data_IF_485963353741
#
_entry.id   IF_485963353741
#
_cell.length_a   1.000
_cell.length_b   1.000
_cell.length_c   1.000
_cell.angle_alpha   90.00
_cell.angle_beta   90.00
_cell.angle_gamma   90.00
#
_symmetry.space_group_name_H-M   'P 1'
#
loop_
_entity.id
_entity.type
_entity.pdbx_description
1 polymer ?
#
# COMPACT_ATOMS: atom_id res chain seq x y z
N UNK A 1 -7.11 12.75 -14.03
CA UNK A 1 -7.26 12.49 -12.54
C UNK A 1 -7.85 10.75 -12.84
N UNK A 2 -7.21 9.50 -12.90
CA UNK A 2 -8.16 8.30 -14.06
C UNK A 2 -7.27 7.61 -12.53
N UNK A 3 -8.12 7.21 -11.34
CA UNK A 3 -8.34 5.69 -10.72
C UNK A 3 -9.28 5.13 -11.41
N UNK A 4 -8.93 4.18 -12.22
CA UNK A 4 -9.46 3.06 -12.67
C UNK A 4 -9.80 2.25 -11.15
N UNK A 5 -11.03 2.08 -11.13
CA UNK A 5 -11.92 1.60 -9.43
C UNK A 5 -11.48 0.13 -9.65
N UNK A 6 -10.52 -0.32 -10.66
CA UNK A 6 -10.50 -2.07 -10.81
C UNK A 6 -9.62 -2.42 -9.09
N UNK A 7 -8.59 -1.84 -9.34
CA UNK A 7 -7.73 -2.20 -7.75
C UNK A 7 -8.40 -1.53 -6.80
N UNK A 8 -9.66 -1.11 -6.36
CA UNK A 8 -9.83 -0.57 -5.10
C UNK A 8 -10.56 -1.75 -4.40
N UNK A 9 -10.90 -3.32 -4.68
CA UNK A 9 -11.05 -4.20 -4.00
C UNK A 9 -8.94 -5.18 -3.81
N UNK A 10 -8.45 -4.85 -4.49
CA UNK A 10 -6.95 -5.24 -4.16
C UNK A 10 -6.17 -4.77 -3.26
N UNK A 11 -6.66 -3.15 -3.15
CA UNK A 11 -6.41 -2.51 -2.07
C UNK A 11 -6.83 -2.63 -0.22
N UNK A 12 -8.45 -2.92 -0.69
CA UNK A 12 -8.71 -2.92 0.74
C UNK A 12 -8.22 -4.71 1.28
N UNK A 13 -7.85 -5.65 0.25
CA UNK A 13 -7.60 -7.08 0.69
C UNK A 13 -6.08 -7.07 1.60
N UNK A 14 -5.12 -6.32 1.04
CA UNK A 14 -3.90 -6.02 0.89
C UNK A 14 -3.83 -5.29 2.46
N UNK A 15 -4.87 -4.04 2.70
CA UNK A 15 -5.08 -3.99 4.05
C UNK A 15 -4.96 -4.86 5.07
N UNK A 16 -5.86 -5.60 4.88
CA UNK A 16 -6.50 -6.68 5.80
C UNK A 16 -5.37 -7.64 6.37
N UNK A 17 -4.43 -7.92 4.86
CA UNK A 17 -3.33 -8.64 5.17
C UNK A 17 -2.52 -8.30 6.46
N UNK A 18 -2.36 -7.05 5.90
CA UNK A 18 -1.00 -5.99 6.81
C UNK A 18 -2.04 -6.56 8.26
N UNK A 19 -3.33 -5.92 8.17
CA UNK A 19 -3.82 -6.05 9.96
C UNK A 19 -3.97 -7.75 10.32
N UNK A 20 -4.22 -8.41 9.63
CA UNK A 20 -3.57 -10.38 10.20
C UNK A 20 -2.35 -10.41 10.83
N UNK A 21 -1.38 -9.26 10.48
CA UNK A 21 -0.40 -9.75 11.09
C UNK A 21 -0.26 -9.27 12.44
N UNK A 22 0.24 -10.34 14.04
CA UNK A 22 -0.19 -9.61 14.92
C UNK A 22 1.17 -8.53 15.75
N UNK A 23 0.71 -7.34 15.71
CA UNK A 23 1.89 -6.53 16.86
C UNK A 23 2.75 -7.80 17.60
N UNK A 24 4.34 -7.81 17.52
CA UNK A 24 5.36 -7.93 18.36
C UNK A 24 5.11 -8.01 19.56
N UNK A 25 4.87 -9.02 20.02
CA UNK A 25 4.74 -8.83 21.73
C UNK A 25 6.34 -8.32 22.70
N UNK A 26 5.76 -7.66 23.41
CA UNK A 26 6.93 -7.21 24.20
C UNK A 26 7.49 -6.37 24.04
N UNK A 27 7.28 -5.19 23.48
CA UNK A 27 7.73 -3.45 23.71
C UNK A 27 6.28 -3.03 23.81
N UNK A 28 7.22 -1.82 24.92
CA UNK A 28 6.42 -0.81 25.17
C UNK A 28 6.52 0.25 24.51
N UNK A 29 5.22 1.17 24.27
CA UNK A 29 5.32 1.89 23.11
C UNK A 29 4.05 1.24 21.74
N UNK A 30 4.14 2.05 20.52
CA UNK A 30 3.10 1.74 19.81
C UNK A 30 3.39 0.38 19.19
N UNK A 31 1.88 -0.21 18.79
CA UNK A 31 2.55 -1.70 18.51
C UNK A 31 3.54 -1.66 17.22
N UNK A 32 4.56 -2.52 17.07
CA UNK A 32 5.62 -2.71 16.41
C UNK A 32 4.98 -3.84 15.23
N UNK A 33 4.22 -3.21 14.24
CA UNK A 33 3.76 -4.23 13.21
C UNK A 33 5.04 -5.14 12.98
N UNK A 34 4.97 -6.48 12.09
CA UNK A 34 6.37 -7.00 12.03
C UNK A 34 6.68 -6.80 10.75
N UNK A 35 6.28 -5.82 10.02
CA UNK A 35 7.08 -5.44 8.63
C UNK A 35 7.04 -4.13 8.85
N UNK A 36 8.79 -3.31 9.17
CA UNK A 36 9.25 -2.03 9.17
C UNK A 36 8.80 -1.49 7.90
N UNK A 37 9.13 -2.35 6.25
CA UNK A 37 9.37 -2.28 5.25
C UNK A 37 8.02 -3.03 4.27
N UNK A 38 7.05 -2.24 3.19
CA UNK A 38 6.41 -3.56 2.45
C UNK A 38 6.97 -2.90 1.00
N UNK A 39 6.99 -3.73 0.28
CA UNK A 39 7.23 -3.74 -1.26
C UNK A 39 6.24 -4.39 -2.24
N UNK A 40 5.47 -3.06 -2.68
CA UNK A 40 4.60 -3.53 -3.61
C UNK A 40 4.36 -3.37 -4.81
N UNK A 41 4.36 -3.59 -6.06
CA UNK A 41 4.41 -3.20 -7.37
C UNK A 41 3.41 -2.22 -7.61
N UNK A 42 3.58 -1.56 -9.32
CA UNK A 42 3.36 -0.24 -9.26
C UNK A 42 1.75 -0.04 -9.72
N UNK A 43 1.04 -1.06 -9.28
CA UNK A 43 -0.39 -1.13 -9.53
C UNK A 43 -1.21 -0.49 -8.39
N UNK A 44 -0.22 -0.69 -6.63
CA UNK A 44 -0.47 -0.22 -5.59
C UNK A 44 0.08 1.40 -5.35
N UNK A 45 0.42 1.91 -6.51
CA UNK A 45 1.09 3.05 -6.30
C UNK A 45 -0.61 4.08 -6.09
N UNK A 46 -1.00 4.33 -4.77
CA UNK A 46 -2.46 4.33 -4.55
C UNK A 46 -1.90 5.82 -3.43
N UNK A 47 -2.46 7.07 -3.41
CA UNK A 47 -2.29 7.56 -1.96
C UNK A 47 -3.03 6.94 -0.66
N UNK A 48 -3.99 6.57 -0.85
CA UNK A 48 -4.92 6.06 0.24
C UNK A 48 -3.89 4.22 0.49
N UNK A 49 -3.61 3.68 -0.16
CA UNK A 49 -2.93 2.56 0.57
C UNK A 49 -1.38 3.22 0.90
N UNK A 50 -0.51 3.89 0.32
CA UNK A 50 0.45 4.58 0.10
C UNK A 50 0.71 5.11 2.45
N UNK A 51 -0.99 5.81 3.11
CA UNK A 51 -1.39 6.24 4.22
C UNK A 51 -1.07 5.36 4.89
N UNK A 52 -2.37 4.30 4.46
CA UNK A 52 -2.69 3.01 5.44
C UNK A 52 -1.63 1.78 5.77
N UNK A 53 -0.39 2.53 4.59
CA UNK A 53 1.06 1.24 5.15
C UNK A 53 1.46 2.20 6.47
N UNK A 54 1.25 4.17 6.18
CA UNK A 54 2.40 4.42 7.37
C UNK A 54 1.27 4.49 8.38
N UNK A 55 -0.14 4.34 8.44
CA UNK A 55 -0.87 4.34 10.04
C UNK A 55 -0.33 3.46 10.71
N UNK A 56 0.53 2.03 9.95
CA UNK A 56 0.55 0.68 10.87
C UNK A 56 2.55 0.92 10.73
N UNK A 57 2.56 1.91 10.62
CA UNK A 57 4.34 2.34 11.06
C UNK A 57 5.11 1.56 10.15
N UNK A 58 4.35 0.92 8.50
CA UNK A 58 5.27 0.38 8.04
C UNK A 58 5.40 1.08 6.39
N UNK A 59 7.00 1.60 5.90
CA UNK A 59 7.58 2.20 4.82
C UNK A 59 7.14 1.85 3.61
N UNK A 60 6.41 2.06 2.63
CA UNK A 60 5.78 1.47 1.57
C UNK A 60 6.76 1.90 0.57
N UNK A 61 7.75 0.78 -0.31
CA UNK A 61 8.21 1.33 -1.30
C UNK A 61 7.54 0.63 -2.34
N UNK A 62 7.14 1.49 -3.40
CA UNK A 62 6.30 1.43 -4.16
C UNK A 62 6.39 2.45 -5.65
N UNK A 63 6.69 1.43 -7.00
CA UNK A 63 7.00 2.21 -7.29
C UNK A 63 6.00 3.54 -7.99
N UNK A 64 6.64 4.58 -8.28
CA UNK A 64 5.74 5.33 -8.93
C UNK A 64 4.97 4.99 -10.25
N UNK A 65 3.68 5.26 -10.31
CA UNK A 65 2.61 4.87 -11.92
C UNK A 65 3.09 5.82 -12.92
N UNK A 66 4.02 5.95 -13.58
CA UNK A 66 4.27 7.80 -14.21
C UNK A 66 2.44 7.50 -15.48
N UNK A 67 2.16 8.51 -15.47
CA UNK A 67 1.22 8.59 -16.48
C UNK A 67 1.51 7.47 -17.74
N UNK A 68 0.56 6.88 -18.10
CA UNK A 68 0.71 6.09 -19.33
C UNK A 68 0.74 7.06 -20.59
N UNK A 69 1.56 6.85 -21.34
CA UNK A 69 1.68 7.60 -22.70
C UNK A 69 0.25 7.27 -23.20
N UNK A 70 -0.52 8.29 -23.35
CA UNK A 70 -1.77 8.05 -24.19
C UNK A 70 -1.57 7.68 -25.61
N UNK A 71 -1.49 6.55 -25.71
CA UNK A 71 -1.68 6.03 -27.46
C UNK A 71 -2.73 7.02 -27.62
N UNK A 72 -2.17 8.22 -28.50
CA UNK A 72 -2.92 8.65 -29.47
C UNK A 72 -2.85 7.72 -30.35
N UNK A 73 -4.84 7.05 -30.84
CA UNK A 73 -4.89 6.08 -31.60
C UNK A 73 -5.13 7.56 -33.38
N UNK A 74 -4.81 6.93 -34.52
CA UNK A 74 -4.92 8.13 -35.53
C UNK A 74 -6.63 7.92 -35.58
#
# INVERSE_FOLDING_TARGET
MLTTGANVPDISMAVALLDSVPPIAGRVGRPRFRFPVLLADKGYDSKKFRAECRRRGTQPIIPQRRPGRVRKHP
#
